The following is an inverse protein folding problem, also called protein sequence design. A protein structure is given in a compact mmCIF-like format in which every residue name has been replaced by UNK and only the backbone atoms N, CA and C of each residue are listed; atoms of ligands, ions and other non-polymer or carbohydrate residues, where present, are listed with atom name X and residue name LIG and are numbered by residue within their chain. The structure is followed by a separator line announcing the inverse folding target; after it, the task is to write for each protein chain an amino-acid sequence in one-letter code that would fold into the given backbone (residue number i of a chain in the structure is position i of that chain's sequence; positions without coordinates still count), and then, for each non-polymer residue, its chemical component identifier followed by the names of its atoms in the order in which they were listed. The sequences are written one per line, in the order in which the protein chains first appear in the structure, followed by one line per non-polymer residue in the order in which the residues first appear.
data_IF_744646362174
#
_entry.id   IF_744646362174
#
_cell.length_a   1.000
_cell.length_b   1.000
_cell.length_c   1.000
_cell.angle_alpha   90.00
_cell.angle_beta   90.00
_cell.angle_gamma   90.00
#
_symmetry.space_group_name_H-M   'P 1'
#
loop_
_entity.id
_entity.type
_entity.pdbx_description
1 polymer ?
#
# COMPACT_ATOMS: atom_id res chain seq x y z
N UNK A 1 -3.96 -22.03 -26.11
CA UNK A 1 -3.88 -21.97 -25.05
C UNK A 1 -4.62 -21.02 -24.15
N UNK A 2 -6.13 -22.27 -23.17
CA UNK A 2 -6.97 -20.77 -22.65
C UNK A 2 -6.32 -20.47 -21.72
N UNK A 3 -6.37 -18.92 -21.49
CA UNK A 3 -5.86 -17.78 -20.48
C UNK A 3 -6.57 -18.43 -19.80
N UNK A 4 -5.94 -18.98 -18.52
CA UNK A 4 -6.47 -18.52 -17.03
C UNK A 4 -6.77 -17.14 -16.88
N UNK A 5 -7.94 -17.43 -16.10
CA UNK A 5 -8.96 -15.71 -15.62
C UNK A 5 -8.45 -15.23 -14.59
N UNK A 6 -7.37 -14.27 -14.48
CA UNK A 6 -6.93 -13.72 -13.48
C UNK A 6 -7.85 -12.79 -12.54
N UNK A 7 -7.73 -13.37 -11.19
CA UNK A 7 -9.06 -12.72 -10.03
C UNK A 7 -9.07 -11.28 -10.01
N UNK A 8 -10.45 -10.99 -9.80
CA UNK A 8 -10.81 -9.33 -10.06
C UNK A 8 -10.26 -8.91 -8.68
N UNK A 9 -9.83 -9.61 -7.60
CA UNK A 9 -9.25 -9.32 -6.42
C UNK A 9 -8.57 -10.51 -6.23
N UNK A 10 -6.89 -10.13 -5.36
CA UNK A 10 -6.36 -10.74 -4.87
C UNK A 10 -5.42 -10.29 -3.83
N UNK A 11 -5.34 -10.93 -2.58
CA UNK A 11 -4.23 -11.01 -1.53
C UNK A 11 -3.32 -10.79 -2.48
N UNK A 12 -2.49 -9.67 -1.80
CA UNK A 12 -1.05 -9.57 -2.24
C UNK A 12 0.09 -10.56 -0.97
N UNK A 13 0.94 -11.36 -1.67
CA UNK A 13 2.02 -11.97 -0.91
C UNK A 13 2.70 -10.96 0.40
N UNK A 14 3.22 -11.79 1.44
CA UNK A 14 4.08 -10.56 2.07
C UNK A 14 5.20 -10.49 1.31
N UNK A 15 5.82 -11.58 -0.05
CA UNK A 15 6.61 -10.92 -0.30
C UNK A 15 6.93 -10.01 -1.85
N UNK A 16 5.56 -9.99 -2.08
CA UNK A 16 4.87 -9.11 -3.12
C UNK A 16 4.81 -7.88 -2.63
N UNK A 17 4.19 -7.47 -1.59
CA UNK A 17 4.37 -6.29 -1.05
C UNK A 17 5.05 -5.61 -0.56
N UNK A 18 6.07 -6.63 0.12
CA UNK A 18 7.59 -5.98 0.18
C UNK A 18 8.34 -5.51 -0.90
N UNK A 19 8.32 -5.98 -1.96
CA UNK A 19 8.69 -5.86 -3.03
C UNK A 19 8.32 -4.58 -3.78
N UNK A 20 6.93 -4.23 -3.99
CA UNK A 20 6.24 -2.96 -4.08
C UNK A 20 6.96 -1.85 -3.30
N UNK A 21 6.94 -1.77 -1.76
CA UNK A 21 7.54 -1.07 -0.68
C UNK A 21 9.00 -0.69 -1.34
N UNK A 22 9.64 -0.81 -1.36
CA UNK A 22 11.10 -1.58 -1.65
C UNK A 22 11.60 -0.70 -3.10
N UNK A 23 10.43 -0.66 -4.16
CA UNK A 23 10.43 -0.07 -5.23
C UNK A 23 10.70 -0.89 -6.23
N UNK A 24 10.77 -2.27 -5.62
CA UNK A 24 11.59 -3.53 -6.66
C UNK A 24 10.26 -4.24 -8.01
N UNK A 25 10.72 -4.56 -8.50
CA UNK A 25 10.35 -5.22 -9.82
C UNK A 25 9.02 -5.99 -9.28
N UNK A 26 7.94 -5.98 -9.20
CA UNK A 26 7.09 -6.54 -8.95
C UNK A 26 5.99 -7.04 -10.18
N UNK A 27 6.42 -7.90 -11.03
CA UNK A 27 5.21 -8.89 -11.92
C UNK A 27 3.79 -8.75 -11.33
N UNK A 28 3.40 -8.07 -11.32
CA UNK A 28 1.56 -8.01 -11.08
C UNK A 28 0.70 -7.59 -12.52
N UNK A 29 0.28 -8.63 -13.16
CA UNK A 29 -0.49 -8.67 -14.59
C UNK A 29 -2.20 -8.27 -14.00
N UNK A 30 -2.51 -7.51 -15.23
CA UNK A 30 -3.27 -6.75 -14.97
C UNK A 30 -3.69 -5.65 -13.90
N UNK A 31 -2.74 -5.00 -12.89
CA UNK A 31 -3.27 -4.82 -11.90
C UNK A 31 -3.69 -3.36 -12.58
N UNK A 32 -4.68 -2.51 -11.62
CA UNK A 32 -5.10 -1.18 -11.75
C UNK A 32 -4.66 -0.47 -10.47
N UNK A 33 -5.31 -1.11 -9.44
CA UNK A 33 -4.79 -0.47 -7.95
C UNK A 33 -4.77 -1.61 -6.99
N UNK A 34 -3.67 -1.09 -6.08
CA UNK A 34 -3.36 -1.62 -4.35
C UNK A 34 -4.21 -0.79 -3.60
N UNK A 35 -4.76 -1.60 -2.63
CA UNK A 35 -5.22 -1.41 -1.26
C UNK A 35 -4.35 -1.81 -0.20
N UNK A 36 -3.78 -0.95 0.40
CA UNK A 36 -3.33 -1.24 1.81
C UNK A 36 -4.20 -1.19 2.92
N UNK A 37 -5.00 -2.09 3.53
CA UNK A 37 -5.60 -2.43 4.79
C UNK A 37 -5.07 -3.04 5.96
N UNK A 38 -4.50 -2.00 6.49
CA UNK A 38 -4.46 -1.91 7.42
C UNK A 38 -5.16 -2.72 8.37
N UNK A 39 -5.30 -3.66 9.27
CA UNK A 39 -5.79 -4.03 10.12
C UNK A 39 -5.46 -3.17 11.57
N UNK A 40 -6.55 -2.50 12.10
CA UNK A 40 -6.32 -1.44 13.79
C UNK A 40 -6.82 -2.68 14.25
N UNK A 41 -6.15 -2.95 15.36
CA UNK A 41 -6.43 -3.78 16.18
C UNK A 41 -7.42 -2.79 17.78
N UNK A 42 -8.73 -3.12 17.30
CA UNK A 42 -9.66 -2.06 18.10
C UNK A 42 -9.41 -1.85 19.63
N UNK A 43 -8.34 -3.05 20.36
CA UNK A 43 -7.94 -2.98 22.00
C UNK A 43 -7.10 -1.82 22.16
N UNK A 44 -6.71 -1.48 20.96
CA UNK A 44 -5.52 -0.05 20.73
C UNK A 44 -5.90 1.37 21.26
N UNK A 45 -7.60 1.31 21.09
CA UNK A 45 -7.85 2.88 21.49
C UNK A 45 -8.05 2.83 22.76
N UNK A 46 -7.81 2.31 23.89
CA UNK A 46 -7.07 2.24 25.33
C UNK A 46 -5.89 3.16 25.77
N UNK A 47 -5.25 3.63 24.40
CA UNK A 47 -3.88 4.51 24.83
C UNK A 47 -5.22 5.81 25.28
N UNK A 48 -5.49 6.02 26.35
CA UNK A 48 -6.34 7.18 26.81
C UNK A 48 -5.26 8.33 26.15
N UNK A 49 -5.55 9.08 25.73
CA UNK A 49 -5.43 10.84 25.50
C UNK A 49 -4.92 10.94 26.64
N UNK A 50 -3.00 10.87 26.78
CA UNK A 50 -2.45 11.23 28.47
C UNK A 50 -3.32 12.53 28.61
N UNK A 51 -4.16 12.42 30.41
CA UNK A 51 -5.50 13.88 30.46
C UNK A 51 -4.21 14.78 30.41
N UNK A 52 -4.61 15.77 30.17
CA UNK A 52 -3.67 17.10 30.21
C UNK A 52 -4.00 17.14 31.56
N UNK A 53 -2.98 16.92 32.32
CA UNK A 53 -2.35 17.40 33.65
C UNK A 53 -2.78 18.60 33.66
N UNK A 54 -3.75 19.22 34.61
CA UNK A 54 -4.11 20.48 35.15
C UNK A 54 -3.10 21.36 35.28
N UNK A 55 -2.35 22.26 34.05
CA UNK A 55 -1.08 22.73 34.19
C UNK A 55 -2.07 24.37 34.86
N UNK A 56 -1.64 24.50 36.18
CA UNK A 56 -1.43 25.52 36.46
C UNK A 56 -1.66 26.96 35.35
N UNK A 57 -3.07 27.85 35.50
CA UNK A 57 -3.53 28.83 34.83
C UNK A 57 -2.23 29.87 35.07
N UNK A 58 -1.63 30.59 34.47
CA UNK A 58 -0.72 31.75 34.48
C UNK A 58 0.49 31.58 33.80
N UNK A 59 1.06 31.19 32.94
CA UNK A 59 2.36 31.22 32.30
C UNK A 59 1.97 30.93 30.75
N UNK A 60 2.88 32.36 30.31
CA UNK A 60 2.84 32.53 28.83
C UNK A 60 2.57 31.65 28.15
N UNK A 61 1.69 31.66 27.03
CA UNK A 61 1.45 30.65 26.20
C UNK A 61 2.73 30.32 24.93
N UNK A 62 3.09 29.29 25.19
CA UNK A 62 4.47 28.68 24.37
C UNK A 62 4.16 27.96 23.35
N UNK A 63 4.60 28.77 22.41
CA UNK A 63 4.15 28.69 20.76
C UNK A 63 4.13 27.56 20.40
N UNK A 64 2.65 26.80 20.20
CA UNK A 64 1.99 25.84 20.00
C UNK A 64 2.96 24.82 18.91
N UNK A 65 3.89 23.90 20.11
CA UNK A 65 3.94 22.87 18.82
C UNK A 65 3.17 22.05 18.37
N UNK A 66 2.79 22.17 16.62
CA UNK A 66 1.97 21.70 16.23
C UNK A 66 2.75 20.39 15.73
N UNK A 67 2.66 19.35 16.63
CA UNK A 67 3.20 17.77 15.93
C UNK A 67 2.81 17.56 14.67
N UNK A 68 4.18 17.91 14.59
CA UNK A 68 4.30 17.39 12.86
C UNK A 68 3.74 15.62 12.34
N UNK A 69 2.13 15.69 12.69
CA UNK A 69 1.67 14.38 12.25
C UNK A 69 1.95 14.21 10.76
N UNK A 70 2.88 13.51 10.60
CA UNK A 70 3.79 12.90 9.45
C UNK A 70 2.22 12.54 8.08
N UNK A 71 1.55 13.10 7.83
CA UNK A 71 0.51 13.05 6.66
C UNK A 71 1.06 12.15 5.69
N UNK A 72 0.65 10.55 5.98
CA UNK A 72 0.87 9.64 5.08
C UNK A 72 0.14 9.98 3.64
N UNK A 73 0.86 10.05 2.21
CA UNK A 73 -0.09 10.53 1.41
C UNK A 73 -1.15 9.52 1.19
N UNK A 74 -1.87 9.73 0.36
CA UNK A 74 -3.23 9.07 0.37
C UNK A 74 -3.21 7.85 -0.73
N UNK A 75 -2.19 7.81 -1.76
CA UNK A 75 -1.73 7.61 -2.61
C UNK A 75 -0.45 7.56 -3.13
N UNK A 76 0.61 6.29 -3.07
CA UNK A 76 2.08 5.83 -3.51
C UNK A 76 1.52 5.80 -4.66
N UNK A 77 2.30 6.00 -6.12
CA UNK A 77 2.43 4.80 -6.83
C UNK A 77 3.87 3.89 -7.17
N UNK A 78 3.64 2.64 -7.60
CA UNK A 78 4.42 2.08 -7.95
C UNK A 78 4.91 1.68 -9.19
N UNK A 79 5.78 1.58 -9.42
CA UNK A 79 6.04 1.31 -10.92
C UNK A 79 6.62 -0.15 -10.90
N UNK A 80 6.45 -1.06 -11.78
CA UNK A 80 6.21 -2.31 -11.89
C UNK A 80 7.33 -2.81 -13.30
N UNK A 81 8.12 -3.45 -13.28
CA UNK A 81 8.83 -3.79 -14.77
C UNK A 81 7.97 -3.91 -15.95
N UNK A 82 8.53 -3.50 -16.92
CA UNK A 82 8.19 -3.30 -18.15
C UNK A 82 7.72 -4.44 -18.58
N UNK A 83 6.38 -4.29 -19.31
CA UNK A 83 6.65 -5.68 -20.44
C UNK A 83 7.04 -5.20 -21.89
N UNK A 84 7.95 -5.89 -22.33
CA UNK A 84 8.45 -5.96 -23.81
C UNK A 84 8.82 -4.38 -24.59
N UNK A 85 9.30 -3.50 -23.73
CA UNK A 85 9.53 -2.37 -24.22
C UNK A 85 8.41 -1.63 -24.49
N UNK A 86 7.39 -1.85 -23.31
CA UNK A 86 6.52 -0.55 -23.32
C UNK A 86 6.63 0.11 -21.90
N UNK A 87 6.29 1.30 -21.37
CA UNK A 87 6.57 1.67 -19.80
C UNK A 87 4.86 1.17 -19.83
N UNK A 88 5.53 0.53 -18.07
CA UNK A 88 4.12 -0.16 -17.49
C UNK A 88 3.68 1.38 -16.84
N UNK A 89 1.82 1.65 -16.60
CA UNK A 89 1.54 2.45 -16.31
C UNK A 89 1.79 2.05 -14.59
N UNK A 90 2.09 3.41 -13.86
CA UNK A 90 1.93 3.50 -12.70
C UNK A 90 1.09 2.46 -11.75
N UNK A 91 1.04 1.99 -10.68
CA UNK A 91 -0.30 1.35 -10.19
C UNK A 91 -0.15 1.72 -8.90
N UNK A 92 -1.36 2.80 -8.40
CA UNK A 92 -1.54 3.30 -7.62
C UNK A 92 -2.08 2.74 -6.23
N UNK A 93 -0.94 2.75 -5.23
CA UNK A 93 -0.71 2.30 -4.17
C UNK A 93 -1.93 3.46 -3.05
N UNK A 94 -2.82 2.95 -2.69
CA UNK A 94 -4.04 3.71 -1.53
C UNK A 94 -3.88 3.10 0.13
N UNK A 95 -3.50 4.43 0.36
CA UNK A 95 -3.63 3.77 2.42
C UNK A 95 -5.19 3.63 2.67
N UNK A 96 -5.46 2.46 3.00
CA UNK A 96 -6.74 3.19 3.72
C UNK A 96 -6.97 3.26 5.22
N UNK A 97 -6.10 4.01 5.57
CA UNK A 97 -5.56 4.81 7.48
C UNK A 97 -6.20 6.40 6.76
N UNK A 98 -5.68 6.77 5.63
CA UNK A 98 -6.08 7.92 4.81
C UNK A 98 -6.74 8.16 4.27
N UNK A 99 -7.60 7.38 3.22
CA UNK A 99 -8.66 7.38 2.83
C UNK A 99 -9.76 7.20 3.75
N UNK A 100 -10.03 6.66 4.79
CA UNK A 100 -11.12 6.15 5.52
C UNK A 100 -10.56 6.22 7.63
N UNK A 101 -10.26 8.20 7.85
CA UNK A 101 -9.75 8.05 8.92
C UNK A 101 -11.00 7.42 10.03
N UNK A 102 -12.32 7.28 9.90
CA UNK A 102 -13.00 6.19 10.76
C UNK A 102 -12.70 4.25 11.08
N UNK A 103 -12.53 3.79 11.58
CA UNK A 103 -11.91 2.65 11.82
C UNK A 103 -13.23 1.60 11.60
N UNK A 104 -14.23 2.06 11.88
CA UNK A 104 -15.63 1.65 11.34
C UNK A 104 -15.73 1.34 9.86
N UNK A 105 -15.66 2.57 8.98
CA UNK A 105 -15.53 2.48 7.70
C UNK A 105 -14.20 1.69 7.13
N UNK A 106 -13.16 1.94 7.74
CA UNK A 106 -12.13 0.79 7.40
C UNK A 106 -12.35 -0.72 7.48
N UNK A 107 -12.88 -1.25 8.71
CA UNK A 107 -13.33 -2.54 8.72
C UNK A 107 -14.55 -2.84 7.90
N UNK A 108 -15.32 -1.99 7.68
CA UNK A 108 -16.39 -2.44 6.62
C UNK A 108 -15.73 -2.63 5.56
N UNK A 109 -15.04 -1.59 4.77
CA UNK A 109 -13.98 -1.79 3.82
C UNK A 109 -13.45 -3.27 3.62
N UNK A 110 -12.73 -3.47 4.34
CA UNK A 110 -11.86 -4.77 4.82
C UNK A 110 -12.80 -5.91 4.72
N UNK A 111 -13.80 -5.97 5.11
CA UNK A 111 -15.22 -6.95 5.11
C UNK A 111 -15.18 -7.17 4.03
N UNK A 112 -15.76 -6.35 3.05
CA UNK A 112 -16.13 -6.60 1.87
C UNK A 112 -15.09 -6.83 0.88
N UNK A 113 -14.05 -6.03 0.73
CA UNK A 113 -12.93 -7.31 0.44
C UNK A 113 -12.43 -8.19 0.44
N UNK A 114 -12.78 -8.80 1.75
CA UNK A 114 -12.60 -10.23 2.01
C UNK A 114 -13.99 -10.89 1.58
N UNK A 115 -15.03 -10.65 1.46
CA UNK A 115 -16.18 -11.07 1.48
C UNK A 115 -16.20 -11.24 0.11
N UNK A 116 -16.04 -10.40 -1.12
CA UNK A 116 -15.58 -10.54 -2.40
C UNK A 116 -14.44 -12.18 -2.72
N UNK A 117 -13.40 -11.82 -2.04
CA UNK A 117 -13.00 -12.98 -2.29
C UNK A 117 -12.78 -14.24 -2.15
N UNK A 118 -13.61 -14.18 -0.65
CA UNK A 118 -14.52 -15.53 -0.79
C UNK A 118 -15.46 -15.84 -1.66
N UNK A 119 -16.33 -14.88 -1.89
CA UNK A 119 -17.24 -14.92 -3.14
C UNK A 119 -16.52 -16.07 -4.75
N UNK A 120 -15.23 -14.92 -5.06
CA UNK A 120 -14.68 -15.65 -6.15
C UNK A 120 -13.65 -16.86 -5.57
N UNK A 121 -13.28 -17.24 -4.53
CA UNK A 121 -12.89 -18.86 -4.61
C UNK A 121 -13.92 -19.61 -4.91
N UNK A 122 -15.50 -19.46 -4.06
CA UNK A 122 -15.97 -20.39 -4.48
C UNK A 122 -16.59 -20.44 -5.56
N UNK A 123 -16.86 -19.27 -6.58
CA UNK A 123 -17.07 -19.45 -8.13
C UNK A 123 -16.29 -20.18 -8.76
N UNK A 124 -14.85 -20.47 -8.42
CA UNK A 124 -13.46 -21.14 -8.76
C UNK A 124 -13.88 -22.14 -8.54
N UNK A 125 -14.28 -22.39 -7.20
CA UNK A 125 -14.02 -24.08 -6.92
C UNK A 125 -14.86 -24.71 -7.53
N UNK A 126 -16.18 -24.27 -8.07
CA UNK A 126 -17.06 -24.78 -9.07
C UNK A 126 -17.03 -25.07 -10.34
N UNK A 127 -16.21 -24.17 -10.42
CA UNK A 127 -16.14 -24.23 -12.54
C UNK A 127 -14.34 -25.21 -12.58
N UNK A 128 -13.51 -25.30 -11.49
CA UNK A 128 -12.29 -25.66 -11.95
C UNK A 128 -11.98 -26.41 -11.13
N UNK A 129 -11.55 -27.76 -11.06
CA UNK A 129 -11.26 -29.21 -10.42
C UNK A 129 -9.58 -28.94 -10.27
N UNK A 130 -9.09 -27.57 -10.22
CA UNK A 130 -8.06 -27.10 -10.12
C UNK A 130 -7.81 -27.66 -8.28
N UNK A 131 -6.46 -27.85 -8.57
CA UNK A 131 -5.30 -28.28 -7.27
C UNK A 131 -5.40 -26.87 -6.76
N UNK A 132 -5.68 -27.15 -5.55
CA UNK A 132 -5.75 -26.26 -4.92
C UNK A 132 -4.06 -25.57 -4.30
N UNK A 133 -3.49 -24.76 -4.93
CA UNK A 133 -2.43 -23.68 -4.48
C UNK A 133 -2.26 -23.58 -3.15
N UNK A 134 -1.63 -24.32 -2.64
CA UNK A 134 -1.99 -24.53 -1.04
C UNK A 134 -0.39 -23.31 -0.90
N UNK A 135 -0.80 -22.03 -1.39
CA UNK A 135 0.72 -21.05 -1.33
C UNK A 135 0.29 -20.63 0.34
N UNK A 136 1.55 -21.35 1.06
CA UNK A 136 1.46 -21.65 2.73
C UNK A 136 1.83 -20.16 2.91
N UNK A 137 2.17 -19.05 2.59
CA UNK A 137 2.33 -17.83 2.25
C UNK A 137 1.32 -17.35 3.06
N UNK A 138 2.04 -16.18 4.31
CA UNK A 138 1.09 -15.91 5.03
C UNK A 138 0.70 -14.40 4.40
N UNK A 139 -0.65 -14.55 4.30
CA UNK A 139 -1.57 -13.51 3.20
C UNK A 139 -0.92 -12.31 3.58
N UNK A 140 -0.67 -11.51 2.91
CA UNK A 140 -1.06 -9.81 3.42
C UNK A 140 -1.67 -8.80 3.98
N UNK A 141 -1.58 -7.82 4.43
CA UNK A 141 -2.79 -6.70 3.82
C UNK A 141 -2.89 -6.16 3.02
N UNK A 142 -2.57 -6.36 1.63
CA UNK A 142 -2.43 -5.89 0.60
C UNK A 142 -3.74 -6.44 -0.12
N UNK A 143 -4.65 -5.45 -0.87
CA UNK A 143 -5.49 -5.93 -1.92
C UNK A 143 -4.92 -5.66 -3.24
N UNK A 144 -4.84 -6.35 -3.89
CA UNK A 144 -4.77 -6.24 -5.45
C UNK A 144 -5.88 -5.79 -6.38
N UNK A 145 -6.61 -5.09 -7.12
CA UNK A 145 -7.33 -5.03 -7.77
C UNK A 145 -6.97 -5.06 -9.08
N UNK A 146 -7.76 -6.25 -10.15
CA UNK A 146 -7.15 -6.49 -11.11
C UNK A 146 -7.90 -5.68 -12.08
N UNK A 147 -8.21 -5.29 -13.47
CA UNK A 147 -8.75 -4.72 -14.13
C UNK A 147 -8.94 -5.80 -16.06
N UNK A 148 -9.20 -6.82 -15.82
CA UNK A 148 -8.78 -7.73 -17.13
C UNK A 148 -9.89 -7.20 -17.42
N UNK A 149 -9.86 -7.27 -19.28
CA UNK A 149 -10.75 -7.02 -19.87
C UNK A 149 -12.11 -8.06 -20.16
N UNK A 150 -11.36 -9.53 -19.90
CA UNK A 150 -11.90 -11.09 -19.71
C UNK A 150 -13.27 -11.19 -18.64
N UNK A 151 -12.52 -10.31 -17.30
CA UNK A 151 -13.30 -10.42 -15.87
C UNK A 151 -14.38 -9.61 -15.77
N UNK A 152 -14.87 -8.56 -16.61
CA UNK A 152 -16.03 -7.50 -16.82
C UNK A 152 -17.21 -8.92 -16.88
N UNK A 153 -17.64 -9.69 -16.88
CA UNK A 153 -18.43 -10.34 -17.13
C UNK A 153 -19.01 -10.61 -15.35
N UNK A 154 -18.58 -10.93 -14.31
CA UNK A 154 -18.47 -11.10 -13.38
C UNK A 154 -19.01 -10.09 -11.89
N UNK A 155 -18.09 -8.87 -11.84
CA UNK A 155 -18.52 -7.80 -11.10
C UNK A 155 -17.43 -6.55 -11.89
N UNK A 156 -18.29 -5.47 -12.04
CA UNK A 156 -17.68 -4.25 -12.11
C UNK A 156 -16.76 -3.75 -11.30
N UNK A 157 -15.60 -4.06 -10.93
CA UNK A 157 -14.64 -3.33 -10.32
C UNK A 157 -14.44 -1.96 -11.00
N UNK A 158 -14.58 -0.96 -11.84
CA UNK A 158 -14.88 -0.09 -12.52
C UNK A 158 -15.11 1.11 -11.73
N UNK A 159 -16.30 0.96 -11.13
CA UNK A 159 -17.15 1.93 -10.37
C UNK A 159 -16.23 2.56 -9.09
N UNK A 160 -15.77 0.75 -8.14
CA UNK A 160 -14.46 0.93 -7.51
C UNK A 160 -13.60 2.03 -7.43
N UNK A 161 -12.66 1.69 -8.79
CA UNK A 161 -12.03 2.07 -9.45
C UNK A 161 -12.02 3.76 -9.62
N UNK A 162 -12.95 4.25 -9.97
CA UNK A 162 -13.71 5.64 -10.07
C UNK A 162 -13.59 6.35 -9.39
N UNK A 163 -14.40 5.56 -8.11
CA UNK A 163 -14.16 6.33 -6.82
C UNK A 163 -12.68 6.51 -6.39
N UNK A 164 -12.04 5.57 -6.06
CA UNK A 164 -10.41 5.84 -6.02
C UNK A 164 -10.24 6.49 -6.66
N UNK A 165 -9.79 6.83 -7.84
CA UNK A 165 -9.60 7.83 -8.61
C UNK A 165 -10.02 9.35 -8.02
N UNK A 166 -11.41 9.63 -8.39
CA UNK A 166 -11.86 10.93 -7.96
C UNK A 166 -11.15 11.15 -6.24
N UNK A 167 -11.43 10.25 -5.82
CA UNK A 167 -10.52 10.18 -4.11
C UNK A 167 -9.33 10.87 -4.38
N UNK A 168 -8.32 10.32 -4.92
CA UNK A 168 -6.90 10.54 -5.43
C UNK A 168 -6.44 12.25 -6.16
N UNK A 169 -8.03 12.32 -6.97
CA UNK A 169 -7.57 13.52 -7.71
C UNK A 169 -8.46 14.52 -6.42
N UNK A 170 -9.13 14.51 -5.48
CA UNK A 170 -9.42 15.56 -4.80
C UNK A 170 -8.41 16.17 -3.90
N UNK A 171 -7.48 15.19 -3.40
CA UNK A 171 -6.41 15.20 -2.47
C UNK A 171 -5.34 16.30 -2.67
N UNK A 172 -5.57 16.58 -4.16
CA UNK A 172 -4.60 17.39 -5.48
C UNK A 172 -3.27 16.33 -6.06
N UNK A 173 -3.54 14.99 -5.91
CA UNK A 173 -2.27 13.91 -6.01
C UNK A 173 -2.70 13.62 -7.56
N UNK A 174 -1.94 13.90 -8.18
CA UNK A 174 -1.67 13.52 -10.05
C UNK A 174 -1.73 14.63 -10.90
N UNK A 175 -1.75 15.51 -10.29
CA UNK A 175 -1.29 16.87 -11.39
C UNK A 175 0.95 17.30 -10.73
N UNK A 176 1.07 16.79 -9.89
CA UNK A 176 2.48 17.02 -10.06
C UNK A 176 3.61 16.13 -10.73
N UNK A 177 3.73 16.99 -12.12
CA UNK A 177 4.54 16.65 -12.85
C UNK A 177 6.27 16.73 -12.47
N UNK A 178 6.05 16.86 -11.28
CA UNK A 178 7.44 17.66 -11.08
C UNK A 178 8.63 16.40 -9.99
N UNK A 179 9.70 16.41 -11.09
CA UNK A 179 10.92 15.33 -11.25
C UNK A 179 10.84 15.29 -9.58
N UNK A 180 10.66 15.70 -8.75
CA UNK A 180 11.45 15.26 -6.95
C UNK A 180 10.34 14.70 -5.95
N UNK A 181 10.48 13.07 -6.57
CA UNK A 181 10.19 12.15 -4.89
C UNK A 181 11.48 11.42 -4.94
N UNK A 182 12.74 12.00 -4.70
CA UNK A 182 13.36 10.72 -4.08
C UNK A 182 13.07 10.47 -2.91
N UNK A 183 12.91 8.94 -2.97
CA UNK A 183 12.44 8.44 -1.66
C UNK A 183 13.86 8.25 -0.93
N UNK A 184 13.97 9.66 -0.30
CA UNK A 184 14.83 9.57 0.98
C UNK A 184 14.06 9.05 2.21
N UNK A 185 14.28 7.59 1.89
CA UNK A 185 14.27 6.48 3.01
C UNK A 185 15.46 5.65 3.37
N UNK A 186 15.97 6.33 4.47
CA UNK A 186 17.40 5.86 4.60
C UNK A 186 18.66 6.47 4.70
N UNK A 187 18.87 8.24 5.44
CA UNK A 187 19.82 8.50 5.65
C UNK A 187 19.43 8.79 6.83
N UNK A 188 20.56 7.01 7.26
CA UNK A 188 21.04 6.94 8.57
C UNK A 188 21.63 5.80 8.76
N UNK A 189 23.12 5.19 8.40
CA UNK A 189 24.41 4.82 8.48
C UNK A 189 25.41 5.55 7.67
N UNK A 190 25.99 6.63 8.79
CA UNK A 190 27.13 6.20 9.14
C UNK A 190 28.20 5.03 8.61
N UNK A 191 28.41 5.55 7.85
CA UNK A 191 29.82 4.91 7.00
C UNK A 191 31.19 5.66 7.39
N UNK A 192 31.52 5.53 8.57
CA UNK A 192 32.85 6.60 8.98
C UNK A 192 34.03 5.79 8.00
N UNK A 193 34.46 6.02 7.04
CA UNK A 193 35.96 5.75 6.12
C UNK A 193 37.10 6.09 7.17
N UNK A 194 37.18 4.76 7.85
CA UNK A 194 38.52 4.95 8.77
C UNK A 194 40.10 4.99 7.40
N UNK A 195 40.04 6.40 7.27
CA UNK A 195 41.40 6.55 6.50
C UNK A 195 42.65 6.24 7.61
N UNK A 196 43.07 4.59 7.09
CA UNK A 196 44.57 4.55 8.08
C UNK A 196 45.68 5.02 6.68
N UNK A 197 46.06 5.69 7.34
CA UNK A 197 47.23 6.22 6.37
C UNK A 197 48.64 4.56 6.52
N UNK A 198 48.86 5.23 5.54
CA UNK A 198 50.20 4.91 4.49
C UNK A 198 51.40 5.48 5.73
N UNK A 199 52.00 4.18 5.82
CA UNK A 199 53.34 3.95 6.80
C UNK A 199 54.47 3.51 6.18
N UNK A 200 54.96 4.35 5.22
CA UNK A 200 56.47 3.91 4.47
C UNK A 200 57.14 3.36 5.64
N UNK A 201 57.74 2.43 5.38
CA UNK A 201 59.61 3.22 5.44
C UNK A 201 60.79 1.53 5.54
N UNK A 202 61.27 1.77 4.45
CA UNK A 202 62.97 1.42 4.54
C UNK A 202 63.04 -0.08 4.33
N UNK A 203 64.39 -0.56 3.33
CA UNK A 203 65.01 -1.50 3.44
C UNK A 203 65.16 -2.77 3.45
#
# INVERSE_FOLDING_TARGET
MAKVDSPIIRRLTRTELQALREGSDVNLPGAAAVIMATKMNPRKKALKPTQESDRPEGAAEPAGVQGNRLSLPVSTTAYTSPDIGLPRRPIPIYNSVTLFPDIEKRQILISHLAGMLQTERRVRSKSLSLPRQSSASKASHGYLINLDPTSTKGASTTSLLIALWRMRLWHGEGWTSGATTALSLGSSADYTFDEEEDVNDDD
#
